data_IF_066461883273
#
_entry.id   IF_066461883273
#
_cell.length_a   1.000
_cell.length_b   1.000
_cell.length_c   1.000
_cell.angle_alpha   90.00
_cell.angle_beta   90.00
_cell.angle_gamma   90.00
#
_symmetry.space_group_name_H-M   'P 1'
#
loop_
_entity.id
_entity.type
_entity.pdbx_description
1 polymer ?
#
# COMPACT_ATOMS: atom_id res chain seq x y z
N UNK A 1 -35.89 28.78 -31.04
CA UNK A 1 -35.71 27.18 -30.04
C UNK A 1 -35.98 27.44 -28.57
N UNK A 2 -36.96 26.34 -27.76
CA UNK A 2 -37.45 26.49 -26.62
C UNK A 2 -36.20 25.92 -25.42
N UNK A 3 -36.35 26.51 -24.54
CA UNK A 3 -36.08 26.38 -23.65
C UNK A 3 -35.95 24.81 -22.55
N UNK A 4 -37.13 24.18 -23.36
CA UNK A 4 -37.71 22.66 -23.22
C UNK A 4 -36.79 21.23 -23.25
N UNK A 5 -35.63 21.57 -24.02
CA UNK A 5 -35.15 20.46 -25.14
C UNK A 5 -33.76 20.06 -24.14
N UNK A 6 -33.42 20.87 -23.21
CA UNK A 6 -31.94 20.96 -22.32
C UNK A 6 -31.56 20.19 -21.00
N UNK A 7 -33.00 19.48 -20.77
CA UNK A 7 -33.61 18.65 -19.39
C UNK A 7 -33.59 17.44 -19.56
N UNK A 8 -33.60 16.69 -20.88
CA UNK A 8 -33.58 15.25 -20.79
C UNK A 8 -32.16 15.04 -20.99
N UNK A 9 -30.87 15.22 -21.42
CA UNK A 9 -29.83 14.83 -21.92
C UNK A 9 -29.03 14.62 -20.62
N UNK A 10 -29.28 15.44 -19.49
CA UNK A 10 -28.81 14.81 -17.84
C UNK A 10 -28.98 14.07 -16.73
N UNK A 11 -29.51 12.75 -17.10
CA UNK A 11 -29.93 11.97 -16.36
C UNK A 11 -29.07 10.73 -16.75
N UNK A 12 -27.90 10.76 -16.94
CA UNK A 12 -27.12 9.10 -17.31
C UNK A 12 -26.00 9.19 -17.09
N UNK A 13 -25.21 10.26 -15.85
CA UNK A 13 -23.87 10.24 -15.40
C UNK A 13 -24.13 10.41 -13.93
N UNK A 14 -25.25 9.65 -12.90
CA UNK A 14 -25.16 10.06 -11.95
C UNK A 14 -25.09 9.18 -10.80
N UNK A 15 -24.01 7.77 -11.56
CA UNK A 15 -23.40 6.39 -10.95
C UNK A 15 -22.34 6.32 -10.26
N UNK A 16 -22.33 6.91 -9.11
CA UNK A 16 -21.39 6.32 -8.11
C UNK A 16 -20.28 7.45 -7.73
N UNK A 17 -20.76 8.29 -6.74
CA UNK A 17 -19.78 8.76 -5.62
C UNK A 17 -20.34 8.79 -4.81
N UNK A 18 -20.77 7.87 -3.75
CA UNK A 18 -20.82 7.85 -2.30
C UNK A 18 -20.17 8.88 -2.03
N UNK A 19 -20.57 10.23 -1.11
CA UNK A 19 -19.43 10.37 -0.11
C UNK A 19 -18.42 9.79 0.61
N UNK A 20 -16.97 9.68 0.86
CA UNK A 20 -16.60 9.32 1.97
C UNK A 20 -17.22 9.65 3.55
N UNK A 21 -18.26 9.95 4.20
CA UNK A 21 -18.11 10.01 5.35
C UNK A 21 -19.29 8.98 5.18
N UNK A 22 -20.33 8.50 4.34
CA UNK A 22 -21.43 7.71 4.33
C UNK A 22 -20.78 6.66 4.09
N UNK A 23 -19.68 6.10 3.95
CA UNK A 23 -19.23 5.04 3.46
C UNK A 23 -18.67 3.99 5.45
N UNK A 24 -17.71 5.09 6.18
CA UNK A 24 -17.52 5.20 6.90
C UNK A 24 -18.69 4.86 8.18
N UNK A 25 -19.68 5.55 8.26
CA UNK A 25 -20.69 4.97 8.91
C UNK A 25 -21.75 4.20 8.99
N UNK A 26 -21.24 3.47 8.03
CA UNK A 26 -21.97 1.88 7.88
C UNK A 26 -21.53 0.55 8.55
N UNK A 27 -19.82 0.91 8.32
CA UNK A 27 -18.59 0.31 9.43
C UNK A 27 -19.36 0.01 10.50
N UNK A 28 -19.52 1.61 11.11
CA UNK A 28 -19.56 1.76 12.59
C UNK A 28 -20.71 1.15 13.34
N UNK A 29 -21.85 1.08 11.98
CA UNK A 29 -23.13 0.34 12.88
C UNK A 29 -23.34 -0.68 13.12
N UNK A 30 -22.54 -1.80 12.71
CA UNK A 30 -22.60 -3.50 12.76
C UNK A 30 -21.84 -3.85 13.72
N UNK A 31 -20.46 -2.69 14.52
CA UNK A 31 -20.12 -3.26 15.87
C UNK A 31 -20.59 -2.69 16.99
N UNK A 32 -22.12 -2.74 16.83
CA UNK A 32 -22.60 -3.00 18.17
C UNK A 32 -23.55 -4.04 18.74
N UNK A 33 -23.42 -5.44 17.83
CA UNK A 33 -23.94 -6.63 18.76
C UNK A 33 -22.98 -7.40 19.35
N UNK A 34 -23.82 -7.61 21.18
CA UNK A 34 -22.59 -8.36 22.02
C UNK A 34 -23.02 -9.84 21.63
N UNK A 35 -22.23 -10.45 20.96
CA UNK A 35 -22.81 -11.94 20.41
C UNK A 35 -22.32 -12.74 21.59
N UNK A 36 -23.45 -13.40 22.16
CA UNK A 36 -22.71 -15.00 23.34
C UNK A 36 -23.64 -15.62 22.85
N UNK A 37 -22.68 -16.26 21.09
CA UNK A 37 -23.58 -17.62 21.01
C UNK A 37 -21.80 -17.98 20.25
N UNK A 38 -21.08 -19.07 20.52
CA UNK A 38 -19.67 -19.92 19.68
C UNK A 38 -20.39 -19.61 18.50
N UNK A 39 -19.56 -18.78 18.04
CA UNK A 39 -19.86 -18.53 16.41
C UNK A 39 -18.14 -18.97 16.06
N UNK A 40 -18.32 -19.88 15.34
CA UNK A 40 -17.30 -20.72 14.48
C UNK A 40 -16.84 -20.15 13.43
N UNK A 41 -15.60 -19.54 13.34
CA UNK A 41 -15.66 -18.96 11.97
C UNK A 41 -14.12 -19.76 11.35
N UNK A 42 -14.45 -19.63 9.95
CA UNK A 42 -13.35 -20.63 8.99
C UNK A 42 -12.17 -19.78 9.01
N UNK A 43 -12.23 -18.56 9.49
CA UNK A 43 -10.80 -17.83 9.50
C UNK A 43 -11.07 -16.37 10.05
N UNK A 44 -9.95 -16.33 10.61
CA UNK A 44 -9.99 -15.20 11.82
C UNK A 44 -8.88 -14.52 10.78
N UNK A 45 -9.01 -12.32 10.75
CA UNK A 45 -7.80 -12.08 9.91
C UNK A 45 -7.78 -11.01 10.72
N UNK A 46 -6.32 -10.81 11.35
CA UNK A 46 -6.10 -9.94 12.34
C UNK A 46 -4.84 -8.72 11.79
N UNK A 47 -5.77 -7.42 11.86
CA UNK A 47 -5.56 -6.62 11.26
C UNK A 47 -6.18 -6.57 10.04
N UNK A 48 -6.96 -5.36 9.31
CA UNK A 48 -7.64 -5.16 8.42
C UNK A 48 -7.07 -4.10 7.38
N UNK A 49 -6.00 -3.98 7.47
CA UNK A 49 -5.69 -2.85 6.65
C UNK A 49 -5.29 -3.04 5.47
N UNK A 50 -4.21 -2.79 4.38
CA UNK A 50 -4.13 -3.20 2.93
C UNK A 50 -4.14 -4.55 3.23
N UNK A 51 -3.15 -5.53 3.42
CA UNK A 51 -3.85 -7.18 3.24
C UNK A 51 -4.68 -7.79 3.59
N UNK A 52 -5.01 -7.30 5.12
CA UNK A 52 -6.97 -7.88 5.61
C UNK A 52 -7.20 -7.50 4.81
N UNK A 53 -7.63 -6.40 4.64
CA UNK A 53 -9.07 -6.06 3.96
C UNK A 53 -9.35 -7.54 2.85
N UNK A 54 -7.49 -6.89 1.84
CA UNK A 54 -7.90 -7.82 0.51
C UNK A 54 -8.12 -9.57 1.03
N UNK A 55 -7.40 -10.14 1.88
CA UNK A 55 -7.52 -11.10 2.94
C UNK A 55 -8.83 -11.62 3.35
N UNK A 56 -9.75 -10.69 3.58
CA UNK A 56 -10.97 -11.08 4.20
C UNK A 56 -12.14 -11.30 2.83
N UNK A 57 -12.07 -10.07 1.61
CA UNK A 57 -12.85 -10.00 0.56
C UNK A 57 -12.49 -11.59 -0.40
N UNK A 58 -10.98 -12.04 -0.60
CA UNK A 58 -10.92 -13.41 -1.26
C UNK A 58 -11.18 -14.45 -0.52
N UNK A 59 -11.47 -14.43 0.60
CA UNK A 59 -11.82 -15.68 1.45
C UNK A 59 -13.26 -15.66 1.68
N UNK A 60 -13.90 -14.48 1.47
CA UNK A 60 -15.64 -14.56 2.14
C UNK A 60 -16.17 -14.65 0.48
N UNK A 61 -15.30 -14.02 -0.71
CA UNK A 61 -15.56 -14.68 -2.09
C UNK A 61 -15.85 -16.27 -1.95
N UNK A 62 -14.76 -16.74 -1.58
CA UNK A 62 -14.94 -18.04 -1.64
C UNK A 62 -16.43 -18.55 -0.72
N UNK A 63 -16.60 -17.99 -0.01
CA UNK A 63 -17.87 -18.41 0.93
C UNK A 63 -17.75 -18.93 2.34
N UNK A 64 -16.39 -18.32 2.64
CA UNK A 64 -15.71 -18.22 4.17
C UNK A 64 -16.61 -17.78 5.10
N UNK A 65 -16.69 -18.16 6.25
CA UNK A 65 -16.87 -17.25 7.18
C UNK A 65 -15.94 -16.42 8.01
N UNK A 66 -15.73 -15.28 7.62
CA UNK A 66 -14.59 -14.72 8.00
C UNK A 66 -15.08 -13.42 9.13
N UNK A 67 -13.71 -13.85 10.03
CA UNK A 67 -13.78 -12.39 10.95
C UNK A 67 -12.59 -11.87 10.90
N UNK A 68 -12.66 -10.49 10.59
CA UNK A 68 -11.80 -9.47 10.55
C UNK A 68 -11.89 -8.61 11.96
N UNK A 69 -10.56 -8.40 12.35
CA UNK A 69 -10.14 -7.76 13.81
C UNK A 69 -9.45 -6.86 13.51
N UNK A 70 -9.56 -5.23 13.69
CA UNK A 70 -9.02 -3.98 13.83
C UNK A 70 -8.99 -3.68 14.96
N UNK A 71 -7.68 -3.45 15.16
CA UNK A 71 -7.90 -2.20 16.38
C UNK A 71 -7.95 -0.81 16.77
N UNK A 72 -8.26 -0.17 15.21
CA UNK A 72 -8.54 1.00 14.65
C UNK A 72 -10.01 0.77 13.97
N UNK A 73 -10.05 2.56 13.36
CA UNK A 73 -10.88 2.43 12.73
C UNK A 73 -10.00 2.18 11.10
N UNK A 74 -11.21 1.77 9.93
CA UNK A 74 -10.79 1.58 8.33
C UNK A 74 -11.23 2.32 7.58
N UNK A 75 -10.86 2.85 6.67
CA UNK A 75 -8.99 3.22 7.25
C UNK A 75 -8.54 3.98 8.11
N UNK A 76 -7.39 3.67 8.53
CA UNK A 76 -6.67 4.69 9.66
C UNK A 76 -5.54 5.33 8.96
N UNK A 77 -4.76 6.23 9.93
CA UNK A 77 -3.58 6.91 9.30
C UNK A 77 -2.47 6.21 10.28
N UNK A 78 -2.59 5.36 11.41
CA UNK A 78 -1.63 4.96 12.05
C UNK A 78 -0.41 4.06 12.15
N UNK A 79 -0.97 2.97 10.70
CA UNK A 79 -0.55 2.20 9.76
C UNK A 79 0.48 2.69 8.90
N UNK A 80 0.67 1.72 7.73
CA UNK A 80 1.93 1.85 6.70
C UNK A 80 0.90 2.62 5.44
N UNK A 81 -0.73 1.92 5.64
CA UNK A 81 -0.89 2.35 3.85
C UNK A 81 -1.30 4.07 3.83
N UNK A 82 -1.35 4.39 4.54
CA UNK A 82 -2.51 6.25 4.68
C UNK A 82 -1.37 6.81 3.67
N UNK A 83 -1.96 7.76 3.17
CA UNK A 83 -1.57 8.86 2.59
C UNK A 83 -1.92 9.22 1.08
N UNK A 84 -3.13 9.22 0.56
CA UNK A 84 -3.90 9.51 -1.08
C UNK A 84 -2.81 8.38 -1.74
N UNK A 85 -1.83 7.97 -2.20
CA UNK A 85 -0.94 7.71 -3.11
C UNK A 85 -0.07 6.78 -2.70
N UNK A 86 0.08 5.71 -3.61
CA UNK A 86 1.36 4.65 -3.44
C UNK A 86 1.55 4.10 -4.96
N UNK A 87 3.07 4.58 -4.98
CA UNK A 87 3.41 4.20 -6.84
C UNK A 87 2.99 2.64 -6.76
N UNK A 88 2.46 1.55 -8.19
CA UNK A 88 2.54 0.75 -8.69
C UNK A 88 3.72 1.30 -9.84
N UNK A 89 4.19 -0.26 -10.06
CA UNK A 89 5.44 -0.63 -11.24
C UNK A 89 5.36 -1.54 -11.62
N UNK A 90 6.53 -2.27 -12.92
CA UNK A 90 6.50 -3.81 -12.91
C UNK A 90 7.84 -3.67 -12.63
N UNK A 91 8.80 -3.01 -13.28
CA UNK A 91 10.02 -2.66 -13.50
C UNK A 91 10.25 -2.50 -11.92
N UNK A 92 10.86 -4.18 -11.37
CA UNK A 92 11.07 -3.93 -9.58
C UNK A 92 12.82 -3.92 -9.05
N UNK A 93 13.15 -3.12 -9.20
CA UNK A 93 14.32 -2.63 -8.65
C UNK A 93 14.92 -3.72 -7.24
N UNK A 94 14.08 -3.85 -6.78
CA UNK A 94 14.15 -4.62 -5.15
C UNK A 94 14.79 -6.01 -5.55
N UNK A 95 13.86 -6.76 -6.03
CA UNK A 95 14.66 -8.27 -6.12
C UNK A 95 13.37 -8.26 -7.77
N UNK A 96 13.97 -9.37 -8.92
CA UNK A 96 13.22 -9.17 -9.81
C UNK A 96 11.79 -10.54 -10.23
N UNK A 97 12.21 -11.69 -9.16
CA UNK A 97 11.29 -12.45 -8.84
C UNK A 97 9.80 -11.93 -8.05
N UNK A 98 9.93 -10.59 -7.96
CA UNK A 98 8.36 -9.83 -8.00
C UNK A 98 7.73 -9.40 -8.83
N UNK A 99 8.40 -9.32 -10.00
CA UNK A 99 7.83 -9.39 -10.84
C UNK A 99 6.32 -10.18 -11.34
N UNK A 100 6.26 -11.49 -11.41
CA UNK A 100 5.26 -12.00 -11.26
C UNK A 100 3.84 -12.14 -10.51
N UNK A 101 4.70 -11.74 -9.55
CA UNK A 101 3.42 -11.14 -8.33
C UNK A 101 2.91 -9.78 -8.54
N UNK A 102 3.74 -9.11 -9.46
CA UNK A 102 2.97 -7.46 -9.78
C UNK A 102 2.22 -7.64 -11.10
N UNK A 103 2.19 -8.34 -12.12
CA UNK A 103 1.70 -8.78 -12.89
C UNK A 103 0.20 -9.77 -12.58
N UNK A 104 0.16 -10.23 -11.22
CA UNK A 104 -0.91 -10.59 -10.98
C UNK A 104 -1.41 -9.47 -10.15
N UNK A 105 -0.54 -8.66 -9.52
CA UNK A 105 -1.03 -7.63 -8.84
C UNK A 105 -2.53 -6.93 -9.90
N UNK A 106 -1.95 -6.29 -10.72
CA UNK A 106 -2.57 -5.37 -11.73
C UNK A 106 -3.38 -6.19 -12.41
N UNK A 107 -3.45 -6.97 -12.64
CA UNK A 107 -4.63 -8.10 -12.75
C UNK A 107 -6.04 -7.94 -11.81
N UNK A 108 -5.37 -8.26 -10.59
CA UNK A 108 -6.21 -8.21 -9.52
C UNK A 108 -6.57 -6.94 -9.03
N UNK A 109 -5.85 -5.39 -9.23
CA UNK A 109 -6.58 -4.06 -8.98
C UNK A 109 -7.50 -3.77 -9.87
N UNK A 110 -7.04 -4.12 -11.50
CA UNK A 110 -7.82 -4.61 -12.71
C UNK A 110 -9.71 -5.23 -12.13
N UNK A 111 -9.65 -6.48 -11.91
CA UNK A 111 -10.65 -6.90 -11.48
C UNK A 111 -11.84 -6.65 -10.24
N UNK A 112 -11.14 -5.70 -9.53
CA UNK A 112 -11.48 -4.78 -8.27
C UNK A 112 -12.01 -3.63 -8.58
N UNK A 113 -11.61 -2.93 -10.07
CA UNK A 113 -12.21 -2.05 -10.60
C UNK A 113 -13.27 -2.22 -11.46
N UNK A 114 -13.23 -3.06 -12.27
CA UNK A 114 -14.59 -3.95 -12.99
C UNK A 114 -15.54 -4.23 -11.91
N UNK A 115 -15.44 -4.66 -10.79
CA UNK A 115 -16.24 -5.20 -10.16
C UNK A 115 -16.88 -3.90 -9.56
N UNK A 116 -16.26 -3.00 -9.30
CA UNK A 116 -16.68 -2.27 -7.90
C UNK A 116 -17.14 -0.83 -9.21
N UNK A 117 -16.87 -0.80 -10.28
CA UNK A 117 -17.08 0.68 -10.74
C UNK A 117 -16.17 1.48 -10.47
N UNK A 118 -15.06 1.58 -9.39
CA UNK A 118 -14.07 2.25 -9.25
C UNK A 118 -12.77 2.58 -9.84
N UNK A 119 -12.27 3.55 -9.99
CA UNK A 119 -10.69 3.64 -10.16
C UNK A 119 -9.73 3.87 -9.14
N UNK A 120 -9.18 2.61 -8.99
CA UNK A 120 -7.83 2.51 -7.55
C UNK A 120 -6.26 2.96 -9.02
N UNK A 121 -6.34 1.80 -9.69
CA UNK A 121 -4.88 2.20 -10.43
C UNK A 121 -4.76 3.53 -11.62
N UNK A 122 -4.37 4.60 -11.13
CA UNK A 122 -4.31 5.74 -12.22
C UNK A 122 -2.42 5.20 -12.72
N UNK A 123 -3.03 5.03 -14.41
CA UNK A 123 -1.71 5.10 -15.28
C UNK A 123 -0.84 6.69 -15.73
N UNK A 124 -0.03 6.90 -14.76
CA UNK A 124 0.92 8.55 -14.95
C UNK A 124 2.05 8.42 -15.68
N UNK A 125 2.58 7.24 -15.88
CA UNK A 125 4.06 6.54 -15.54
C UNK A 125 4.99 6.99 -14.67
N UNK A 126 6.00 5.90 -14.84
CA UNK A 126 7.08 6.25 -13.44
C UNK A 126 8.19 6.84 -14.48
N UNK A 127 8.86 8.17 -13.38
CA UNK A 127 10.35 8.23 -14.26
C UNK A 127 11.40 7.80 -13.10
N UNK A 128 12.27 7.50 -13.48
CA UNK A 128 13.61 6.54 -13.07
C UNK A 128 15.07 7.56 -13.18
N UNK A 129 15.51 8.12 -11.99
CA UNK A 129 16.60 9.03 -12.29
C UNK A 129 17.58 8.78 -11.48
N UNK A 130 19.01 8.04 -11.29
CA UNK A 130 20.04 7.69 -11.03
C UNK A 130 21.33 7.57 -11.87
N UNK A 131 22.54 7.64 -11.40
CA UNK A 131 23.81 6.77 -11.34
C UNK A 131 23.53 5.56 -12.07
N UNK A 132 24.12 5.28 -13.56
CA UNK A 132 24.12 3.63 -14.15
C UNK A 132 24.51 2.58 -12.86
N UNK A 133 25.01 2.93 -12.33
CA UNK A 133 25.61 1.98 -11.22
C UNK A 133 25.38 1.62 -9.99
N UNK A 134 24.53 2.66 -9.77
CA UNK A 134 23.14 2.94 -8.37
C UNK A 134 22.08 1.36 -8.64
N UNK A 135 21.91 0.54 -7.55
CA UNK A 135 20.88 -0.35 -7.29
C UNK A 135 19.31 -0.11 -8.27
N UNK A 136 19.13 0.92 -7.88
CA UNK A 136 18.18 1.69 -8.43
C UNK A 136 17.88 0.96 -9.97
N UNK A 137 19.03 1.15 -10.76
CA UNK A 137 19.24 1.56 -11.82
C UNK A 137 19.33 0.07 -12.22
N UNK A 138 20.19 -0.23 -11.95
CA UNK A 138 20.73 -1.70 -12.28
C UNK A 138 19.21 -2.84 -11.95
N UNK A 139 18.84 -2.71 -10.73
CA UNK A 139 17.79 -3.65 -10.45
C UNK A 139 16.69 -3.74 -11.67
N UNK A 140 16.21 -2.01 -11.63
CA UNK A 140 15.14 -1.66 -12.94
C UNK A 140 15.83 -2.84 -14.09
N UNK A 141 16.81 -2.45 -14.99
CA UNK A 141 17.21 -2.97 -16.20
C UNK A 141 17.45 -4.08 -16.01
N UNK A 142 17.72 -4.85 -15.05
CA UNK A 142 17.31 -6.29 -14.94
C UNK A 142 16.39 -7.18 -14.92
N UNK A 143 15.25 -6.19 -14.14
CA UNK A 143 14.06 -6.75 -14.17
C UNK A 143 13.27 -6.70 -15.51
N UNK A 144 13.05 -5.69 -15.96
CA UNK A 144 12.62 -5.06 -17.19
C UNK A 144 13.54 -6.37 -18.54
N UNK A 145 14.42 -6.12 -18.52
CA UNK A 145 14.96 -7.33 -19.62
C UNK A 145 14.87 -8.72 -19.26
N UNK A 146 14.64 -9.20 -18.14
CA UNK A 146 14.29 -10.57 -17.87
C UNK A 146 12.81 -10.54 -17.97
N UNK A 147 11.95 -9.90 -17.89
CA UNK A 147 10.25 -10.25 -17.83
C UNK A 147 9.91 -9.43 -19.05
N UNK A 148 10.92 -8.49 -20.14
CA UNK A 148 10.57 -7.56 -21.04
C UNK A 148 9.62 -6.42 -21.03
N UNK A 149 9.29 -6.12 -20.20
CA UNK A 149 9.03 -4.63 -19.36
C UNK A 149 9.15 -3.65 -20.16
N UNK A 150 8.59 -2.72 -20.81
CA UNK A 150 8.55 -1.51 -21.32
C UNK A 150 9.37 -0.57 -20.33
N UNK A 151 10.37 -0.23 -20.40
CA UNK A 151 11.13 0.56 -20.48
C UNK A 151 11.66 1.64 -21.50
N UNK A 152 11.33 2.97 -21.61
CA UNK A 152 12.14 3.74 -22.30
C UNK A 152 13.71 4.42 -21.33
N UNK A 153 14.57 4.78 -22.33
CA UNK A 153 15.38 5.22 -21.91
C UNK A 153 15.16 6.57 -22.76
N UNK A 154 15.57 7.62 -22.00
CA UNK A 154 15.46 9.05 -22.36
C UNK A 154 16.46 9.61 -22.88
N UNK A 155 17.00 10.17 -23.16
CA UNK A 155 18.07 11.51 -23.96
C UNK A 155 17.70 12.78 -22.93
N UNK A 156 19.03 13.08 -22.50
CA UNK A 156 18.72 14.80 -21.58
C UNK A 156 17.74 15.31 -22.70
N UNK A 157 17.94 15.42 -23.57
CA UNK A 157 17.15 16.38 -24.79
C UNK A 157 15.61 16.12 -24.71
N UNK A 158 15.51 14.65 -24.55
CA UNK A 158 13.35 14.09 -24.81
C UNK A 158 13.73 14.31 -23.11
N UNK A 159 14.05 14.28 -22.55
CA UNK A 159 13.67 14.00 -20.46
C UNK A 159 13.71 15.82 -21.00
N UNK A 160 14.25 16.83 -21.43
CA UNK A 160 13.74 18.30 -21.39
C UNK A 160 12.45 18.81 -21.94
N UNK A 161 12.50 18.34 -22.90
CA UNK A 161 11.45 18.69 -23.70
C UNK A 161 9.82 18.07 -23.39
N UNK A 162 10.03 17.00 -22.83
CA UNK A 162 8.85 15.95 -22.29
C UNK A 162 8.47 16.64 -20.36
N UNK A 163 9.73 16.70 -20.10
CA UNK A 163 9.37 16.72 -18.42
C UNK A 163 10.70 17.72 -17.99
N UNK A 164 10.54 18.91 -18.27
CA UNK A 164 11.10 20.48 -17.98
C UNK A 164 11.43 21.00 -16.71
N UNK A 165 10.44 19.82 -15.71
CA UNK A 165 10.25 20.22 -14.76
C UNK A 165 11.65 19.71 -13.66
N UNK A 166 12.30 18.74 -14.35
CA UNK A 166 13.21 18.32 -13.80
C UNK A 166 14.87 18.29 -14.22
N UNK A 167 15.82 18.86 -13.43
CA UNK A 167 16.99 19.47 -13.63
C UNK A 167 18.22 18.42 -12.70
N UNK A 168 18.83 17.48 -14.09
CA UNK A 168 19.74 16.67 -13.54
C UNK A 168 20.94 16.68 -13.90
N UNK A 169 22.09 16.39 -12.78
CA UNK A 169 23.27 15.95 -12.92
C UNK A 169 23.33 15.70 -14.57
N UNK A 170 24.58 15.72 -15.19
CA UNK A 170 25.49 14.77 -15.88
C UNK A 170 25.83 13.63 -15.39
N UNK A 171 25.68 12.39 -16.27
CA UNK A 171 26.10 10.94 -16.04
C UNK A 171 24.78 10.03 -15.25
N UNK A 172 23.48 10.94 -15.71
CA UNK A 172 22.25 10.21 -14.82
C UNK A 172 21.79 9.34 -16.29
N UNK A 173 20.99 8.39 -15.67
CA UNK A 173 20.04 7.29 -16.73
C UNK A 173 18.98 8.06 -16.57
N UNK A 174 18.30 8.50 -17.37
CA UNK A 174 16.83 8.93 -17.50
C UNK A 174 16.06 7.74 -18.12
N UNK A 175 15.33 7.30 -17.31
CA UNK A 175 14.29 5.74 -18.02
C UNK A 175 12.96 6.68 -17.41
N UNK A 176 11.80 6.23 -18.00
CA UNK A 176 9.91 5.58 -17.96
C UNK A 176 10.11 4.14 -18.05
N UNK A 177 9.03 4.07 -17.04
CA UNK A 177 7.62 3.04 -17.25
C UNK A 177 6.90 3.33 -17.67
N UNK A 178 6.31 3.36 -18.74
CA UNK A 178 5.08 4.21 -19.32
C UNK A 178 3.81 3.32 -18.69
N UNK A 179 3.18 2.18 -18.48
CA UNK A 179 2.68 1.35 -17.33
C UNK A 179 2.84 1.17 -16.11
N UNK A 180 3.61 2.41 -15.32
CA UNK A 180 3.31 2.38 -13.85
C UNK A 180 2.53 3.64 -13.69
N UNK A 181 2.79 3.95 -12.39
CA UNK A 181 2.11 5.65 -11.81
C UNK A 181 1.51 4.95 -10.26
N UNK A 182 0.39 5.07 -10.08
CA UNK A 182 -0.10 5.20 -8.65
C UNK A 182 -1.49 4.27 -8.21
N UNK A 183 -1.42 3.89 -7.36
CA UNK A 183 -2.71 3.32 -6.72
C UNK A 183 -3.30 3.68 -5.57
N UNK A 184 -4.38 4.09 -4.98
CA UNK A 184 -5.10 4.82 -4.20
C UNK A 184 -5.33 4.08 -2.94
N UNK A 185 -4.86 4.02 -1.84
CA UNK A 185 -4.69 3.34 -0.55
C UNK A 185 -5.81 2.89 0.14
N UNK A 186 -6.24 3.84 0.61
CA UNK A 186 -7.45 3.98 1.10
C UNK A 186 -8.75 3.84 0.16
N UNK A 187 -8.67 4.23 -0.04
CA UNK A 187 -9.80 4.09 -1.36
C UNK A 187 -9.97 2.56 -1.53
N UNK A 188 -9.01 1.60 -1.63
CA UNK A 188 -8.50 0.26 -1.97
C UNK A 188 -8.83 -0.62 -0.84
N UNK A 189 -8.34 0.00 0.49
CA UNK A 189 -9.14 -0.72 1.88
C UNK A 189 -10.57 -0.63 2.36
N UNK A 190 -10.64 0.44 1.37
CA UNK A 190 -12.66 0.93 1.82
C UNK A 190 -13.25 -0.17 1.50
N UNK A 191 -12.94 -0.18 0.01
CA UNK A 191 -13.56 -1.19 -1.24
C UNK A 191 -13.55 -2.73 -0.93
N UNK A 192 -12.39 -3.04 -0.56
CA UNK A 192 -12.13 -4.68 -0.25
C UNK A 192 -12.71 -4.84 0.96
N UNK A 193 -13.02 -4.06 2.22
CA UNK A 193 -13.48 -4.03 3.17
C UNK A 193 -14.92 -4.26 2.60
N UNK A 194 -15.55 -3.05 2.07
CA UNK A 194 -17.25 -2.98 1.80
C UNK A 194 -17.53 -4.72 0.88
N UNK A 195 -16.34 -5.05 0.00
CA UNK A 195 -16.79 -6.18 -0.50
C UNK A 195 -16.66 -7.45 0.37
N UNK A 196 -15.83 -7.23 1.16
CA UNK A 196 -15.83 -8.46 2.26
C UNK A 196 -16.67 -8.33 3.15
N UNK A 197 -17.64 -7.12 3.41
CA UNK A 197 -18.90 -7.46 3.59
C UNK A 197 -20.29 -8.02 3.34
N UNK A 198 -20.19 -6.95 2.14
CA UNK A 198 -21.45 -7.49 1.18
C UNK A 198 -21.46 -9.00 0.97
N UNK A 199 -20.37 -10.00 1.04
CA UNK A 199 -20.37 -11.49 0.32
C UNK A 199 -20.01 -11.92 1.95
N UNK A 200 -20.40 -11.27 3.21
CA UNK A 200 -20.92 -12.32 4.64
C UNK A 200 -19.96 -12.05 5.32
N UNK A 201 -18.79 -11.59 5.29
CA UNK A 201 -17.77 -11.55 6.33
C UNK A 201 -17.87 -10.50 7.40
N UNK A 202 -17.82 -10.81 8.87
CA UNK A 202 -17.80 -9.74 9.73
C UNK A 202 -16.67 -9.04 10.11
N UNK A 203 -17.02 -7.73 10.00
CA UNK A 203 -15.42 -6.60 10.44
C UNK A 203 -15.56 -6.07 11.73
N UNK A 204 -14.71 -6.42 12.44
CA UNK A 204 -15.03 -5.15 13.77
C UNK A 204 -13.75 -4.14 13.93
N UNK A 205 -14.42 -3.43 14.37
CA UNK A 205 -13.32 -2.23 14.45
C UNK A 205 -12.72 -2.27 15.35
N UNK A 206 -11.98 -1.56 16.58
CA UNK A 206 -11.58 -1.02 18.04
C UNK A 206 -11.76 -2.21 18.52
N UNK A 207 -10.81 -3.43 17.98
CA UNK A 207 -10.68 -5.04 18.53
C UNK A 207 -9.39 -4.91 19.21
N UNK A 208 -8.89 -4.79 19.82
CA UNK A 208 -7.39 -5.07 20.26
C UNK A 208 -7.16 -6.32 20.54
N UNK A 209 -6.56 -7.01 19.49
CA UNK A 209 -5.91 -8.07 20.46
C UNK A 209 -4.99 -8.34 21.27
N UNK A 210 -5.17 -9.07 22.24
CA UNK A 210 -4.21 -9.38 22.91
C UNK A 210 -3.47 -10.41 22.99
N UNK A 211 -3.95 -11.67 22.66
CA UNK A 211 -3.28 -13.14 22.13
C UNK A 211 -3.51 -13.81 21.11
N UNK A 212 -3.28 -14.72 20.87
CA UNK A 212 -3.73 -15.94 20.01
C UNK A 212 -3.63 -16.78 20.35
N UNK A 213 -3.85 -18.01 20.54
CA UNK A 213 -3.22 -19.75 20.83
C UNK A 213 -3.91 -20.58 19.63
N UNK A 214 -3.06 -21.75 19.34
CA UNK A 214 -3.18 -22.56 18.98
C UNK A 214 -3.70 -24.04 19.54
N UNK A 215 -4.81 -24.40 19.27
CA UNK A 215 -4.82 -26.26 19.88
C UNK A 215 -5.95 -27.28 19.06
N UNK A 216 -5.02 -27.93 18.90
CA UNK A 216 -5.14 -28.81 17.78
C UNK A 216 -5.66 -28.04 16.35
N UNK A 217 -6.62 -28.32 15.81
CA UNK A 217 -6.99 -27.58 14.57
C UNK A 217 -7.77 -26.12 14.49
N UNK A 218 -8.27 -25.82 15.75
CA UNK A 218 -8.30 -24.47 16.85
C UNK A 218 -7.29 -23.75 16.91
N UNK A 219 -7.76 -22.50 16.37
CA UNK A 219 -7.16 -20.57 16.61
C UNK A 219 -8.17 -20.53 18.00
N UNK A 220 -7.65 -19.92 18.61
CA UNK A 220 -7.99 -19.10 19.86
C UNK A 220 -8.01 -17.80 19.54
N UNK A 221 -8.46 -16.60 19.72
CA UNK A 221 -8.18 -15.39 19.77
C UNK A 221 -9.30 -14.68 20.78
N UNK A 222 -8.21 -13.78 21.84
CA UNK A 222 -8.68 -12.97 22.87
C UNK A 222 -8.43 -11.31 22.38
N UNK A 223 -8.91 -10.59 22.74
CA UNK A 223 -9.40 -9.13 22.76
C UNK A 223 -9.80 -9.29 23.85
N UNK A 224 -9.72 -7.34 24.24
CA UNK A 224 -10.03 -6.93 24.99
C UNK A 224 -11.97 -7.14 25.74
N UNK A 225 -12.06 -7.39 24.17
CA UNK A 225 -13.95 -7.32 24.71
C UNK A 225 -14.73 -8.50 24.79
N UNK A 226 -13.73 -9.48 23.79
CA UNK A 226 -14.46 -11.24 23.65
C UNK A 226 -13.04 -11.94 23.40
N UNK A 227 -13.89 -13.42 23.12
CA UNK A 227 -13.08 -14.52 23.23
C UNK A 227 -13.49 -15.01 22.01
N UNK A 228 -12.74 -15.14 20.95
CA UNK A 228 -13.18 -16.12 18.82
C UNK A 228 -12.39 -17.20 18.66
N UNK A 229 -13.10 -17.94 18.08
CA UNK A 229 -12.62 -19.18 17.77
C UNK A 229 -13.00 -19.06 15.88
N UNK A 230 -11.69 -20.00 15.53
CA UNK A 230 -11.67 -20.07 14.30
C UNK A 230 -10.51 -21.25 13.67
N UNK A 231 -10.89 -21.84 12.31
CA UNK A 231 -10.01 -23.15 12.51
C UNK A 231 -8.12 -22.00 11.60
N UNK A 232 -8.47 -21.38 10.55
CA UNK A 232 -7.69 -21.07 10.29
C UNK A 232 -7.54 -19.34 11.47
N UNK A 233 -5.79 -18.93 11.28
CA UNK A 233 -5.51 -17.35 11.27
C UNK A 233 -4.45 -17.00 10.77
N UNK A 234 -4.85 -15.46 10.11
CA UNK A 234 -4.38 -14.82 9.39
C UNK A 234 -4.04 -13.67 9.86
N UNK A 235 -2.58 -13.33 9.97
CA UNK A 235 -2.01 -12.61 10.63
C UNK A 235 -1.14 -11.50 9.59
N UNK A 236 -2.38 -10.17 9.55
CA UNK A 236 -1.80 -8.89 8.69
C UNK A 236 -1.68 -7.82 9.38
N UNK A 237 -1.19 -8.01 10.64
CA UNK A 237 -1.13 -6.59 11.92
C UNK A 237 -0.15 -5.50 11.33
N UNK A 238 0.50 -5.51 10.14
CA UNK A 238 1.23 -4.46 10.08
C UNK A 238 2.79 -4.26 10.82
N UNK A 239 2.82 -2.78 11.51
CA UNK A 239 3.71 -2.79 12.46
C UNK A 239 3.72 -3.15 13.83
N UNK A 240 2.41 -4.02 13.68
CA UNK A 240 2.30 -4.56 15.00
C UNK A 240 2.64 -6.59 14.79
N UNK A 241 3.08 -6.47 13.33
CA UNK A 241 3.00 -7.81 13.59
C UNK A 241 4.43 -8.94 14.32
N UNK A 242 5.58 -8.28 14.93
CA UNK A 242 6.43 -8.69 15.42
C UNK A 242 5.90 -8.82 17.11
N UNK A 243 4.75 -7.88 17.26
CA UNK A 243 4.06 -8.75 18.81
C UNK A 243 3.17 -9.41 18.82
N UNK A 244 2.86 -9.62 17.61
CA UNK A 244 1.92 -11.04 17.35
C UNK A 244 2.58 -12.35 17.11
N UNK A 245 3.88 -12.23 16.47
CA UNK A 245 4.89 -13.00 16.07
C UNK A 245 6.24 -13.23 17.19
N UNK A 246 6.14 -13.68 17.93
CA UNK A 246 7.47 -13.79 18.94
C UNK A 246 8.93 -14.17 18.41
N UNK A 247 8.68 -15.70 17.94
CA UNK A 247 9.57 -16.00 17.03
C UNK A 247 10.16 -15.21 15.53
N UNK A 248 9.25 -14.53 15.15
CA UNK A 248 9.97 -13.69 14.20
C UNK A 248 9.98 -12.08 14.64
N UNK A 249 9.83 -11.89 15.69
CA UNK A 249 10.01 -10.34 16.40
C UNK A 249 11.69 -9.69 15.95
N UNK A 250 13.11 -10.79 16.57
CA UNK A 250 13.94 -10.13 15.68
C UNK A 250 14.32 -9.50 14.42
N UNK A 251 13.35 -10.16 13.49
CA UNK A 251 13.87 -9.95 12.14
C UNK A 251 12.63 -8.70 11.61
N UNK A 252 11.84 -8.36 12.61
CA UNK A 252 10.76 -7.22 12.25
C UNK A 252 11.31 -5.71 12.61
N UNK A 253 11.64 -5.01 11.83
CA UNK A 253 12.22 -3.98 12.63
C UNK A 253 11.52 -2.81 12.30
N UNK A 254 10.14 -2.12 13.01
CA UNK A 254 9.62 -0.86 12.85
C UNK A 254 10.03 -0.12 12.76
N UNK A 255 10.10 1.25 11.92
CA UNK A 255 10.74 2.24 11.46
C UNK A 255 9.86 3.24 11.27
N UNK A 256 9.81 4.39 11.81
CA UNK A 256 9.52 5.97 11.38
C UNK A 256 9.69 6.40 10.28
N UNK A 257 9.00 7.15 9.45
CA UNK A 257 8.76 7.52 7.98
C UNK A 257 8.04 9.10 7.89
N UNK A 258 8.45 10.05 7.76
CA UNK A 258 7.77 11.21 6.98
C UNK A 258 7.37 11.61 5.20
N UNK A 259 6.28 11.41 4.65
CA UNK A 259 5.65 11.63 3.99
C UNK A 259 5.06 13.54 4.41
N UNK A 260 5.57 13.89 2.95
CA UNK A 260 5.29 15.84 2.64
C UNK A 260 4.48 15.81 1.62
N UNK A 261 3.38 16.96 1.70
CA UNK A 261 2.93 17.72 1.01
C UNK A 261 3.38 19.01 0.93
N UNK A 262 3.83 19.65 -0.61
CA UNK A 262 4.16 20.82 -0.70
C UNK A 262 3.63 21.90 -1.80
N UNK A 263 3.79 22.87 -1.51
CA UNK A 263 3.05 23.75 -2.69
C UNK A 263 3.99 24.10 -3.51
N UNK A 264 3.82 24.04 -4.90
CA UNK A 264 4.56 24.10 -5.74
C UNK A 264 4.20 26.15 -6.42
N UNK A 265 5.43 26.34 -6.81
CA UNK A 265 5.33 27.97 -7.47
C UNK A 265 4.59 27.81 -8.57
N UNK A 266 4.51 26.78 -9.58
CA UNK A 266 3.40 26.87 -10.38
C UNK A 266 2.42 25.50 -10.54
N UNK A 267 1.30 25.36 -10.21
CA UNK A 267 0.38 24.28 -10.30
C UNK A 267 0.38 23.77 -11.38
N UNK A 268 -0.07 24.78 -12.43
CA UNK A 268 -0.31 24.15 -13.71
C UNK A 268 1.00 22.62 -14.44
N UNK A 269 1.84 23.37 -14.10
CA UNK A 269 3.14 22.38 -14.57
C UNK A 269 3.24 20.98 -13.42
N UNK A 270 2.55 20.93 -12.79
CA UNK A 270 2.82 19.65 -12.08
C UNK A 270 1.38 19.03 -11.78
N UNK A 271 0.41 18.79 -12.68
CA UNK A 271 -0.50 18.10 -12.46
C UNK A 271 -0.71 16.68 -13.11
N UNK A 272 -1.25 15.99 -13.04
CA UNK A 272 -1.29 14.27 -13.61
C UNK A 272 -1.06 14.05 -15.33
N UNK A 273 -1.59 15.08 -15.56
CA UNK A 273 -1.03 15.00 -17.44
C UNK A 273 0.40 15.27 -17.51
N UNK A 274 0.87 16.58 -16.98
CA UNK A 274 1.95 16.86 -17.14
C UNK A 274 3.40 16.84 -16.65
N UNK A 275 3.03 15.43 -15.04
CA UNK A 275 3.68 15.50 -14.63
C UNK A 275 3.66 13.71 -14.00
N UNK A 276 4.32 12.85 -13.98
CA UNK A 276 4.59 12.08 -14.15
C UNK A 276 4.80 11.33 -12.52
N UNK A 277 4.39 10.46 -11.93
CA UNK A 277 5.43 9.63 -10.73
C UNK A 277 6.57 10.16 -11.00
N UNK A 278 7.50 10.12 -9.90
CA UNK A 278 8.81 9.78 -9.91
C UNK A 278 9.58 9.33 -9.01
N UNK A 279 10.97 8.56 -9.43
CA UNK A 279 11.80 8.58 -8.02
C UNK A 279 13.39 8.52 -8.59
N UNK A 280 14.06 9.37 -7.82
CA UNK A 280 15.72 9.78 -7.76
C UNK A 280 16.61 9.04 -6.85
N UNK A 281 17.60 8.44 -7.36
CA UNK A 281 18.47 8.14 -6.21
C UNK A 281 19.53 9.58 -6.57
N UNK A 282 20.15 9.80 -5.13
CA UNK A 282 20.75 10.86 -5.27
C UNK A 282 22.36 10.24 -4.91
N UNK A 283 23.08 10.59 -6.00
CA UNK A 283 24.70 10.02 -5.81
C UNK A 283 25.29 10.47 -4.08
N UNK A 284 24.92 11.37 -3.74
CA UNK A 284 24.80 12.09 -2.76
C UNK A 284 24.66 11.37 -1.42
N UNK A 285 23.53 11.17 -1.41
CA UNK A 285 22.63 10.05 0.02
C UNK A 285 22.37 8.65 -0.32
N UNK A 286 22.16 7.99 0.66
CA UNK A 286 22.14 6.74 0.31
C UNK A 286 20.49 6.09 0.60
N UNK A 287 19.86 7.04 -0.24
CA UNK A 287 18.07 7.01 -0.22
C UNK A 287 17.72 7.23 -1.45
N UNK A 288 16.34 6.74 -2.19
CA UNK A 288 15.49 7.08 -3.06
C UNK A 288 14.81 7.95 -2.88
N UNK A 289 14.68 8.81 -3.18
CA UNK A 289 13.46 10.19 -3.50
C UNK A 289 12.44 9.54 -4.59
N UNK A 290 11.18 9.84 -4.39
CA UNK A 290 9.89 9.75 -4.80
C UNK A 290 9.05 10.32 -4.28
N UNK A 291 8.37 10.94 -5.34
CA UNK A 291 6.88 11.87 -5.64
C UNK A 291 5.74 11.32 -6.52
N UNK A 292 4.93 12.31 -6.34
CA UNK A 292 3.73 11.82 -7.09
C UNK A 292 3.39 13.41 -7.74
N UNK A 293 2.27 13.43 -8.87
CA UNK A 293 1.73 14.45 -9.65
C UNK A 293 0.84 15.26 -8.00
N UNK A 294 0.31 16.40 -8.30
CA UNK A 294 -0.34 17.24 -8.05
C UNK A 294 -1.95 16.26 -8.25
N UNK A 295 -3.01 16.20 -6.80
CA UNK A 295 -4.03 15.39 -6.99
C UNK A 295 -4.97 16.33 -6.49
N UNK A 296 -5.75 16.10 -7.38
CA UNK A 296 -7.61 17.18 -6.72
C UNK A 296 -7.88 16.17 -5.45
N UNK A 297 -8.07 17.04 -4.71
CA UNK A 297 -9.07 16.42 -3.53
C UNK A 297 -10.06 16.24 -3.54
N UNK A 298 -11.08 16.48 -4.29
CA UNK A 298 -12.34 16.34 -4.43
C UNK A 298 -12.07 14.96 -4.77
N UNK A 299 -11.19 14.58 -6.13
CA UNK A 299 -11.63 12.56 -6.50
C UNK A 299 -10.28 11.99 -5.49
N UNK A 300 -9.26 12.60 -5.06
CA UNK A 300 -8.43 11.56 -4.38
C UNK A 300 -8.19 11.63 -2.66
N UNK A 301 -9.27 12.70 -2.28
CA UNK A 301 -9.09 13.16 -1.06
C UNK A 301 -7.77 13.61 -0.10
N UNK A 302 -7.15 13.76 1.00
CA UNK A 302 -6.02 13.77 1.69
C UNK A 302 -5.72 14.85 1.34
N UNK A 303 -4.27 15.98 1.52
CA UNK A 303 -3.90 16.82 1.59
C UNK A 303 -3.76 17.48 0.22
N UNK A 304 -4.25 18.37 -0.33
CA UNK A 304 -3.84 19.47 -1.53
C UNK A 304 -1.83 19.36 -0.95
N UNK A 305 -1.66 19.19 -2.68
CA UNK A 305 0.02 19.19 -2.91
C UNK A 305 0.74 18.08 -3.79
N UNK A 306 2.16 18.55 -3.99
CA UNK A 306 2.95 17.55 -4.57
C UNK A 306 3.62 17.06 -3.25
N UNK A 307 2.90 15.50 -3.15
CA UNK A 307 3.16 14.37 -2.03
C UNK A 307 4.61 14.12 -2.98
N UNK A 308 5.81 13.72 -1.83
CA UNK A 308 6.74 13.40 -1.70
C UNK A 308 7.02 12.66 -0.33
N UNK A 309 8.34 12.00 -0.50
CA UNK A 309 9.24 11.34 0.43
C UNK A 309 10.01 10.93 0.34
N UNK A 310 11.05 10.20 0.85
CA UNK A 310 12.52 9.42 0.59
C UNK A 310 12.19 7.64 1.40
N UNK A 311 12.65 7.13 0.18
CA UNK A 311 12.76 5.99 1.14
C UNK A 311 13.80 5.32 1.43
N UNK A 312 14.34 5.48 3.23
CA UNK A 312 15.16 5.41 3.72
C UNK A 312 14.64 4.03 5.44
N UNK A 313 15.68 3.41 5.33
CA UNK A 313 15.47 2.94 7.00
C UNK A 313 15.36 4.12 8.03
N UNK A 314 14.42 4.57 8.51
CA UNK A 314 14.13 5.50 9.47
C UNK A 314 14.85 4.75 10.54
N UNK A 315 14.54 5.60 11.86
CA UNK A 315 14.78 5.40 12.99
C UNK A 315 14.24 3.81 13.67
N UNK A 316 14.88 3.28 14.25
CA UNK A 316 13.70 2.14 14.83
C UNK A 316 12.65 2.76 15.78
N UNK A 317 11.39 2.77 16.16
CA UNK A 317 10.36 2.61 17.03
C UNK A 317 9.30 1.32 17.55
N UNK A 318 9.05 1.36 18.60
CA UNK A 318 7.99 0.90 18.70
C UNK A 318 6.31 1.60 18.16
N UNK A 319 5.68 0.50 17.52
CA UNK A 319 3.90 1.60 16.70
C UNK A 319 2.86 1.57 17.98
N UNK A 320 3.01 1.27 19.26
CA UNK A 320 2.42 2.01 20.22
C UNK A 320 2.73 3.52 21.01
N UNK A 321 4.07 3.66 20.37
CA UNK A 321 4.72 4.92 21.19
C UNK A 321 5.68 5.66 20.45
N UNK A 322 5.30 5.43 19.18
CA UNK A 322 5.60 6.03 17.79
C UNK A 322 6.02 7.74 18.05
N UNK A 323 6.84 8.30 18.15
CA UNK A 323 6.97 9.84 17.89
C UNK A 323 6.21 10.26 16.52
N UNK A 324 4.78 10.48 16.56
CA UNK A 324 4.17 11.59 15.27
C UNK A 324 4.29 12.66 15.06
N UNK A 325 5.24 13.44 16.13
CA UNK A 325 5.44 15.12 15.74
C UNK A 325 6.18 14.64 14.61
N UNK A 326 6.57 15.48 13.95
CA UNK A 326 7.17 16.05 12.53
C UNK A 326 7.85 17.66 12.75
N UNK A 327 9.64 17.34 12.72
CA UNK A 327 10.53 18.20 12.82
C UNK A 327 10.73 18.94 11.59
N UNK A 328 11.46 20.13 11.78
CA UNK A 328 12.25 20.72 10.59
C UNK A 328 13.28 19.92 9.86
N UNK A 329 13.74 19.26 10.76
CA UNK A 329 14.80 18.25 10.29
C UNK A 329 14.44 17.46 9.08
N UNK A 330 12.92 16.82 9.47
CA UNK A 330 12.39 15.85 8.32
C UNK A 330 11.73 17.08 7.51
N UNK A 331 11.34 18.06 7.29
CA UNK A 331 11.31 18.82 6.60
C UNK A 331 12.03 19.07 5.32
N UNK A 332 13.38 19.90 6.03
CA UNK A 332 14.40 19.97 5.48
C UNK A 332 15.08 18.87 4.26
N UNK A 333 14.77 18.01 4.67
CA UNK A 333 15.15 16.70 3.80
C UNK A 333 14.32 16.22 2.40
N UNK A 334 13.08 16.97 2.39
CA UNK A 334 12.59 16.45 1.51
C UNK A 334 12.62 17.84 0.55
N UNK A 335 12.81 19.26 1.30
CA UNK A 335 12.92 20.18 0.34
C UNK A 335 14.24 20.29 -0.27
N UNK A 336 15.14 20.25 0.22
CA UNK A 336 16.86 19.74 -0.39
C UNK A 336 16.87 19.08 -1.72
N UNK A 337 15.77 17.80 -1.49
CA UNK A 337 15.66 17.42 -2.78
C UNK A 337 14.94 17.74 -4.26
N UNK A 338 14.18 18.82 -3.34
CA UNK A 338 12.79 19.32 -4.53
C UNK A 338 13.90 20.52 -4.78
N UNK A 339 14.58 21.59 -4.81
CA UNK A 339 15.23 22.29 -4.66
C UNK A 339 16.55 22.44 -5.65
N UNK A 340 17.07 20.81 -5.53
CA UNK A 340 18.44 20.13 -6.26
C UNK A 340 17.86 20.03 -7.39
N UNK A 341 16.29 19.11 -7.62
CA UNK A 341 16.44 18.00 -8.57
C UNK A 341 14.98 19.00 -9.59
N UNK A 342 13.96 19.35 -8.44
CA UNK A 342 12.71 19.98 -8.97
C UNK A 342 13.04 21.48 -8.77
N UNK A 343 13.56 22.30 -9.76
CA UNK A 343 13.29 23.70 -9.83
C UNK A 343 11.98 24.14 -9.85
N UNK A 344 11.34 25.01 -8.97
CA UNK A 344 9.67 25.09 -8.65
C UNK A 344 8.96 24.51 -8.36
N UNK A 345 9.47 23.03 -7.63
CA UNK A 345 8.31 22.41 -7.00
C UNK A 345 8.19 23.15 -5.86
N UNK A 346 8.89 23.87 -5.17
CA UNK A 346 8.39 24.45 -3.85
C UNK A 346 8.60 25.90 -3.68
N UNK A 347 7.13 26.12 -3.11
CA UNK A 347 7.64 27.47 -2.51
C UNK A 347 6.80 27.35 -1.18
N UNK A 348 6.31 26.34 -0.16
CA UNK A 348 5.92 26.44 1.06
C UNK A 348 5.46 25.16 1.12
N UNK A 349 5.51 24.60 2.47
CA UNK A 349 5.07 23.16 2.76
C UNK A 349 3.64 22.85 3.63
N UNK A 350 2.85 22.18 3.04
CA UNK A 350 1.39 22.57 3.31
C UNK A 350 0.86 21.52 3.96
N UNK A 351 1.19 20.29 4.25
CA UNK A 351 1.12 18.86 5.18
C UNK A 351 2.77 17.90 5.26
N UNK A 352 2.85 17.72 6.56
CA UNK A 352 3.87 16.21 6.97
C UNK A 352 3.10 15.63 7.96
N UNK A 353 3.12 14.52 7.36
CA UNK A 353 2.31 13.30 8.44
C UNK A 353 3.42 12.12 8.17
N UNK A 354 3.61 11.10 9.50
CA UNK A 354 4.22 10.19 9.53
C UNK A 354 3.52 9.02 9.25
N UNK A 355 4.52 8.07 8.82
CA UNK A 355 3.62 6.26 8.75
C UNK A 355 5.02 5.47 8.74
N UNK A 356 4.58 4.17 8.73
CA UNK A 356 5.57 3.12 9.73
C UNK A 356 5.80 2.34 8.33
N UNK A 357 7.16 1.81 8.36
CA UNK A 357 7.82 0.89 7.59
C UNK A 357 7.92 -0.81 8.54
N UNK A 358 7.42 -1.68 8.81
CA UNK A 358 8.14 -3.09 9.06
C UNK A 358 8.91 -3.85 8.30
N UNK A 359 10.24 -3.39 8.86
CA UNK A 359 11.24 -3.67 7.90
C UNK A 359 12.08 -5.40 8.20
N UNK A 360 12.14 -6.21 6.95
CA UNK A 360 12.98 -7.76 7.30
C UNK A 360 14.97 -7.11 6.96
N UNK A 361 15.72 -8.24 7.19
CA UNK A 361 17.03 -8.10 7.56
C UNK A 361 17.70 -7.85 5.97
N UNK A 362 16.20 -8.82 4.65
CA UNK A 362 16.65 -8.25 3.40
C UNK A 362 15.73 -7.75 2.88
N UNK A 363 14.70 -6.96 2.99
CA UNK A 363 13.36 -6.18 3.04
C UNK A 363 12.83 -6.92 2.39
N UNK A 364 12.86 -8.09 2.09
CA UNK A 364 11.71 -9.00 1.41
C UNK A 364 10.70 -9.39 2.02
N UNK A 365 9.42 -9.26 1.94
CA UNK A 365 8.30 -9.29 2.62
C UNK A 365 8.51 -10.85 3.29
N UNK A 366 7.65 -10.95 4.31
CA UNK A 366 7.13 -12.63 4.48
C UNK A 366 5.89 -12.86 4.75
N UNK A 367 5.68 -13.96 3.39
CA UNK A 367 4.17 -14.52 2.70
C UNK A 367 4.39 -15.92 3.06
N UNK A 368 4.13 -16.55 4.36
CA UNK A 368 4.20 -18.40 4.87
C UNK A 368 3.18 -17.92 6.09
N UNK A 369 3.38 -19.81 6.27
CA UNK A 369 2.64 -20.07 7.97
C UNK A 369 3.41 -19.81 8.45
N UNK A 370 3.33 -19.01 9.87
CA UNK A 370 3.61 -18.79 11.13
C UNK A 370 5.19 -20.18 11.71
N UNK A 371 6.07 -20.10 11.80
CA UNK A 371 7.26 -21.51 12.00
C UNK A 371 5.91 -22.52 13.47
N UNK A 372 6.12 -23.28 12.91
CA UNK A 372 5.43 -24.67 13.77
C UNK A 372 3.90 -24.60 14.08
N UNK A 373 3.13 -23.48 13.36
CA UNK A 373 2.04 -23.33 13.51
C UNK A 373 1.29 -23.48 11.99
N UNK A 374 0.67 -24.79 11.48
CA UNK A 374 0.25 -24.79 10.31
C UNK A 374 -1.32 -24.55 9.72
N UNK A 375 -2.04 -23.81 11.26
CA UNK A 375 -2.93 -23.16 11.19
C UNK A 375 -3.25 -21.78 10.83
N UNK A 376 -1.92 -21.40 10.78
CA UNK A 376 -1.76 -19.63 11.38
C UNK A 376 -0.68 -19.30 9.80
N UNK A 377 -1.25 -18.21 9.21
CA UNK A 377 -0.96 -17.76 8.02
C UNK A 377 -0.26 -16.50 8.17
N UNK A 378 0.96 -16.16 7.59
CA UNK A 378 1.17 -14.41 7.77
C UNK A 378 1.82 -13.71 6.85
N UNK A 379 1.33 -12.53 6.45
CA UNK A 379 1.86 -11.47 5.96
C UNK A 379 2.73 -10.41 6.46
N UNK A 380 3.77 -10.34 6.47
CA UNK A 380 4.60 -9.16 7.57
C UNK A 380 5.41 -8.42 6.68
N UNK A 381 6.68 -7.63 7.24
CA UNK A 381 7.65 -7.37 6.78
C UNK A 381 7.60 -6.96 5.42
N UNK A 382 7.08 -5.77 5.00
CA UNK A 382 6.55 -5.35 4.11
C UNK A 382 7.79 -4.34 3.68
N UNK A 383 8.86 -3.91 4.40
CA UNK A 383 9.83 -2.67 4.03
C UNK A 383 9.83 -1.74 3.25
N UNK A 384 8.82 -1.30 3.39
CA UNK A 384 8.15 0.30 3.06
C UNK A 384 7.95 0.02 1.18
N UNK A 385 7.74 -1.29 0.74
CA UNK A 385 7.52 -1.12 -0.64
C UNK A 385 6.22 -2.12 -0.87
N UNK A 386 5.24 -2.94 -0.04
CA UNK A 386 4.62 -3.90 -0.17
C UNK A 386 2.98 -3.58 -0.68
N UNK A 387 2.21 -1.83 -0.47
CA UNK A 387 1.20 -1.76 -1.13
C UNK A 387 0.61 -2.21 -2.03
N UNK A 388 1.21 -1.95 -2.66
CA UNK A 388 1.05 -2.27 -4.39
C UNK A 388 0.45 -3.78 -4.80
N UNK A 389 1.48 -4.79 -3.77
CA UNK A 389 1.07 -5.94 -3.62
C UNK A 389 -0.40 -6.25 -2.90
N UNK A 390 -0.55 -5.00 -2.66
CA UNK A 390 -2.03 -5.76 -1.63
C UNK A 390 -3.43 -6.71 -2.42
N UNK A 391 -3.22 -6.13 -3.55
CA UNK A 391 -4.21 -7.14 -4.38
C UNK A 391 -4.06 -8.57 -4.31
N UNK A 392 -2.74 -9.12 -4.63
CA UNK A 392 -1.98 -10.05 -4.84
C UNK A 392 -2.01 -11.09 -3.52
N UNK A 393 -1.37 -10.15 -2.43
CA UNK A 393 -1.26 -10.42 -0.78
C UNK A 393 -2.46 -11.32 -0.76
N UNK A 394 -3.37 -10.36 -0.68
CA UNK A 394 -4.96 -10.64 -0.14
C UNK A 394 -5.24 -12.18 -0.90
N UNK A 395 -5.15 -12.50 -1.91
CA UNK A 395 -5.35 -13.86 -2.75
C UNK A 395 -4.30 -15.13 -2.25
N UNK A 396 -3.45 -14.50 -1.88
CA UNK A 396 -2.07 -15.36 -1.64
C UNK A 396 -2.57 -15.79 0.06
N UNK A 397 -2.90 -14.81 0.64
CA UNK A 397 -3.25 -15.13 2.21
C UNK A 397 -4.26 -16.09 1.87
N UNK A 398 -5.44 -15.66 1.29
CA UNK A 398 -6.43 -16.69 1.14
C UNK A 398 -6.32 -18.33 0.46
N UNK A 399 -5.31 -18.09 -0.87
CA UNK A 399 -5.25 -20.00 -0.70
C UNK A 399 -4.29 -20.66 0.49
N UNK A 400 -3.26 -19.66 1.03
CA UNK A 400 -2.28 -20.69 2.01
C UNK A 400 -3.64 -20.94 2.87
N UNK A 401 -4.76 -19.98 3.44
CA UNK A 401 -5.30 -20.91 4.46
C UNK A 401 -6.44 -21.48 3.94
N UNK A 402 -7.36 -21.52 2.70
CA UNK A 402 -7.68 -22.57 1.96
C UNK A 402 -7.17 -23.81 1.88
N UNK A 403 -6.02 -23.78 1.07
CA UNK A 403 -5.56 -24.92 0.24
C UNK A 403 -4.20 -25.36 0.68
N UNK A 404 -3.79 -24.63 1.43
CA UNK A 404 -2.40 -24.74 2.36
C UNK A 404 -1.20 -24.78 1.23
N UNK A 405 -1.25 -24.29 -0.38
CA UNK A 405 -0.14 -23.84 -1.24
C UNK A 405 -0.91 -22.58 -2.37
N UNK A 406 -0.60 -21.93 -2.97
CA UNK A 406 -0.27 -20.71 -3.85
C UNK A 406 0.22 -21.13 -5.10
N UNK A 407 -0.58 -20.83 -6.16
CA UNK A 407 0.10 -20.68 -7.68
C UNK A 407 1.15 -19.61 -7.62
N UNK A 408 1.46 -18.61 -6.64
CA UNK A 408 1.86 -17.36 -6.89
C UNK A 408 3.36 -17.60 -6.44
N UNK A 409 4.47 -17.60 -7.35
CA UNK A 409 5.95 -17.88 -6.73
C UNK A 409 6.37 -17.26 -5.80
N UNK A 410 5.92 -17.42 -4.53
CA UNK A 410 6.28 -16.88 -3.01
C UNK A 410 7.69 -17.67 -2.42
N UNK A 411 8.34 -18.71 -2.99
CA UNK A 411 8.91 -19.43 -2.26
C UNK A 411 10.39 -18.56 -2.11
N UNK A 412 10.90 -17.45 -2.37
CA UNK A 412 11.81 -16.78 -1.83
C UNK A 412 11.18 -15.84 -1.02
N UNK A 413 9.90 -16.03 -0.22
CA UNK A 413 9.67 -15.06 0.81
C UNK A 413 9.10 -15.99 2.38
N UNK A 414 9.38 -17.13 2.10
CA UNK A 414 9.04 -18.10 3.36
C UNK A 414 9.64 -17.60 4.40
N UNK A 415 9.43 -17.76 5.68
CA UNK A 415 9.72 -17.65 7.07
C UNK A 415 11.10 -18.48 7.37
N UNK A 416 11.24 -19.49 6.71
CA UNK A 416 12.53 -20.11 7.01
C UNK A 416 13.63 -19.59 6.97
N UNK A 417 13.77 -18.77 5.60
CA UNK A 417 15.09 -18.13 5.36
C UNK A 417 15.81 -17.23 6.86
N UNK A 418 15.09 -17.05 7.90
CA UNK A 418 15.60 -16.51 8.60
C UNK A 418 16.50 -17.51 9.96
N UNK A 419 16.06 -18.54 9.58
CA UNK A 419 16.74 -19.74 10.57
C UNK A 419 15.88 -20.25 11.55
#
# INVERSE_FOLDING_TARGET
>A
MNRRNFMQAGAALAAATLPLPQLSAQVHREAAQSVTSETHYDAIVLGVGSMGSATCYYLARQGWRVLGLEQFDIPHELGSHAGQSRIIRKAYFEHPDYVPLLERAYHNWQALEAETGARLYHKTGLLYFGQPGHALIKGLRESATRYHIRVDDLTAQQQAARFAQFTLPGGYDRLIEPDAGFVTPERAVLLYTQRALQLGATIRTHEKILSHTTSGNRVIVKTEGATYQASKLIITAGPWAGKMLPQLSRHLSVTRQVVGWVKPKDWKKFNAANFPCWTIADHEKPCIFYGFPLLPTEQFGGPIGLKLAHHLHGAATDPNSVNRTVTRADEAALIEVLEKFIPGAYASTLALKTCLYTNTPDENFILDFAPGQPNVVIACGFSGHGFKFASVVGEIMADLAMKGTTQQPIGFLNAKRFG
#
